data_IF_515228745619
#
_entry.id   IF_515228745619
#
_cell.length_a   1.000
_cell.length_b   1.000
_cell.length_c   1.000
_cell.angle_alpha   90.00
_cell.angle_beta   90.00
_cell.angle_gamma   90.00
#
_symmetry.space_group_name_H-M   'P 1'
#
loop_
_entity.id
_entity.type
_entity.pdbx_description
1 polymer ?
#
# COMPACT_ATOMS: atom_id res chain seq x y z
N UNK A 1 2.26 24.94 34.74
CA UNK A 1 2.51 24.25 33.60
C UNK A 1 1.53 24.30 32.70
N UNK A 2 0.04 23.60 33.68
CA UNK A 2 -1.14 23.34 33.24
C UNK A 2 -1.41 24.74 32.01
N UNK A 3 -1.13 26.52 33.03
CA UNK A 3 -1.72 27.35 32.42
C UNK A 3 -0.40 27.64 30.89
N UNK A 4 0.44 27.61 31.20
CA UNK A 4 1.81 27.53 30.21
C UNK A 4 1.41 26.91 28.94
N UNK A 5 0.76 25.55 29.10
CA UNK A 5 0.27 24.95 27.81
C UNK A 5 -1.15 25.39 27.56
N UNK A 6 -2.16 25.93 28.23
CA UNK A 6 -3.05 26.68 27.58
C UNK A 6 -2.87 28.24 27.00
N UNK A 7 -1.95 28.52 26.96
CA UNK A 7 -1.80 30.20 27.28
C UNK A 7 -1.21 30.22 25.28
N UNK A 8 -2.33 30.05 24.31
CA UNK A 8 -2.24 30.39 22.92
C UNK A 8 -1.11 31.37 22.18
N UNK A 9 -0.64 32.30 23.33
CA UNK A 9 0.10 33.13 22.69
C UNK A 9 1.43 33.09 22.95
N UNK A 10 1.45 31.51 23.71
CA UNK A 10 3.13 30.88 23.58
C UNK A 10 3.63 30.11 22.59
N UNK A 11 4.41 29.71 21.93
CA UNK A 11 4.87 28.62 21.14
C UNK A 11 4.42 27.30 21.40
N UNK A 12 3.92 27.02 20.30
CA UNK A 12 3.71 25.43 20.75
C UNK A 12 4.23 24.24 21.46
N UNK A 13 5.65 24.56 20.97
CA UNK A 13 7.01 23.42 21.29
C UNK A 13 6.58 23.75 22.60
N UNK A 14 6.65 25.10 23.37
CA UNK A 14 6.78 25.44 24.75
C UNK A 14 5.77 24.58 25.56
N UNK A 15 4.34 25.03 24.52
CA UNK A 15 3.03 24.76 25.52
C UNK A 15 2.51 23.35 25.41
N UNK A 16 3.44 22.16 23.87
CA UNK A 16 3.83 20.78 24.45
C UNK A 16 4.03 20.59 25.46
N UNK A 17 5.29 20.92 25.46
CA UNK A 17 6.48 20.36 26.14
C UNK A 17 6.18 20.77 28.42
N UNK A 18 5.45 21.76 28.15
CA UNK A 18 4.75 22.77 29.57
C UNK A 18 3.45 21.03 29.80
N UNK A 19 3.02 21.17 28.91
CA UNK A 19 1.87 19.90 28.76
C UNK A 19 2.07 18.47 29.46
N UNK A 20 3.84 18.49 28.75
CA UNK A 20 4.33 16.57 28.60
C UNK A 20 4.77 16.47 30.43
N UNK A 21 5.10 18.27 31.07
CA UNK A 21 5.94 18.48 32.18
C UNK A 21 5.00 18.22 33.61
N UNK A 22 3.29 18.42 32.81
CA UNK A 22 2.78 17.38 33.86
C UNK A 22 2.87 16.22 34.60
N UNK A 23 3.12 15.94 36.33
CA UNK A 23 3.28 15.04 36.81
C UNK A 23 1.79 14.56 36.50
N UNK A 24 1.84 12.97 37.34
CA UNK A 24 1.09 11.89 36.89
C UNK A 24 -0.77 12.20 37.04
N UNK A 25 -1.63 11.81 36.16
CA UNK A 25 -2.70 12.54 36.14
C UNK A 25 -3.32 11.27 36.98
N UNK A 26 -3.75 11.54 38.53
CA UNK A 26 -4.17 11.02 39.11
C UNK A 26 -5.55 10.75 38.59
N UNK A 27 -6.79 9.54 38.72
CA UNK A 27 -7.75 9.64 38.43
C UNK A 27 -9.06 10.53 38.94
N UNK A 28 -8.19 11.01 40.61
CA UNK A 28 -9.38 11.73 41.29
C UNK A 28 -9.13 13.53 40.71
N UNK A 29 -8.31 13.89 39.52
CA UNK A 29 -7.75 14.80 39.51
C UNK A 29 -8.54 15.52 38.06
N UNK A 30 -9.95 15.63 38.41
CA UNK A 30 -11.17 15.57 37.11
C UNK A 30 -11.15 17.30 36.72
N UNK A 31 -10.57 18.20 37.20
CA UNK A 31 -10.35 19.50 36.69
C UNK A 31 -9.37 19.53 36.07
N UNK A 32 -8.19 18.48 36.49
CA UNK A 32 -7.12 18.49 35.40
C UNK A 32 -7.12 18.19 33.83
N UNK A 33 -8.17 16.89 34.47
CA UNK A 33 -8.27 15.89 33.05
C UNK A 33 -9.25 16.80 32.10
N UNK A 34 -10.56 17.49 32.74
CA UNK A 34 -11.16 18.21 32.11
C UNK A 34 -10.60 19.72 31.01
N UNK A 35 -9.23 19.65 31.76
CA UNK A 35 -8.67 21.12 30.81
C UNK A 35 -8.06 20.26 29.96
N UNK A 36 -7.14 19.26 29.94
CA UNK A 36 -6.39 18.86 29.03
C UNK A 36 -7.18 18.00 27.91
N UNK A 37 -8.18 17.11 27.86
CA UNK A 37 -9.64 17.17 27.25
C UNK A 37 -9.88 18.14 26.30
N UNK A 38 -10.32 19.67 26.82
CA UNK A 38 -10.19 21.08 26.03
C UNK A 38 -9.37 21.53 25.41
N UNK A 39 -7.81 21.08 25.82
CA UNK A 39 -6.72 20.81 24.85
C UNK A 39 -6.78 19.97 23.77
N UNK A 40 -7.11 18.94 23.86
CA UNK A 40 -7.11 17.88 22.87
C UNK A 40 -7.97 18.05 22.07
N UNK A 41 -9.74 18.46 22.20
CA UNK A 41 -10.43 18.76 21.80
C UNK A 41 -10.14 19.93 20.61
N UNK A 42 -9.61 20.89 21.40
CA UNK A 42 -9.90 22.75 20.65
C UNK A 42 -8.77 23.00 20.39
N UNK A 43 -7.65 22.92 20.71
CA UNK A 43 -6.15 23.68 20.54
C UNK A 43 -5.71 23.61 19.12
N UNK A 44 -5.40 24.70 18.92
CA UNK A 44 -4.97 25.20 17.24
C UNK A 44 -4.30 24.33 16.77
N UNK A 45 -3.11 23.98 17.69
CA UNK A 45 -1.83 23.39 17.28
C UNK A 45 -1.73 21.88 17.23
N UNK A 46 -1.95 20.97 16.52
CA UNK A 46 -1.58 19.46 16.44
C UNK A 46 -0.30 18.99 17.35
N UNK A 47 0.45 20.01 17.78
CA UNK A 47 1.99 18.94 19.10
C UNK A 47 0.76 19.12 20.09
N UNK A 48 0.30 20.55 20.59
CA UNK A 48 -0.10 20.49 21.97
C UNK A 48 -1.62 19.24 21.51
N UNK A 49 -1.91 19.28 20.66
CA UNK A 49 -3.25 18.05 20.71
C UNK A 49 -2.63 16.86 20.66
N UNK A 50 -1.27 16.62 20.43
CA UNK A 50 -0.80 14.96 20.36
C UNK A 50 -0.75 14.70 21.84
N UNK A 51 0.09 15.45 22.56
CA UNK A 51 1.06 15.65 23.83
C UNK A 51 -0.72 15.18 25.26
N UNK A 52 -1.49 16.08 24.55
CA UNK A 52 -2.93 15.74 25.48
C UNK A 52 -3.58 14.65 24.96
N UNK A 53 -3.73 13.83 23.73
CA UNK A 53 -3.83 12.85 23.67
C UNK A 53 -3.21 11.95 24.15
N UNK A 54 -2.01 11.79 24.19
CA UNK A 54 -0.78 10.61 24.53
C UNK A 54 -0.99 11.11 26.11
N UNK A 55 -1.63 11.95 27.00
CA UNK A 55 -1.63 11.86 28.62
C UNK A 55 -2.65 11.13 28.85
N UNK A 56 -3.71 11.83 27.98
CA UNK A 56 -5.12 11.14 28.75
C UNK A 56 -5.25 9.72 28.65
N UNK A 57 -4.70 9.11 27.45
CA UNK A 57 -4.44 7.62 26.83
C UNK A 57 -3.46 6.85 27.95
N UNK A 58 -4.27 5.39 28.27
CA UNK A 58 -5.45 4.79 28.12
C UNK A 58 -6.38 5.11 29.02
N UNK A 59 -6.13 5.60 30.41
CA UNK A 59 -7.24 5.86 31.55
C UNK A 59 -8.37 6.69 31.18
N UNK A 60 -8.16 7.76 29.96
CA UNK A 60 -9.08 8.60 30.08
C UNK A 60 -9.43 8.90 28.81
N UNK A 61 -9.36 8.07 27.69
CA UNK A 61 -10.06 7.94 26.39
C UNK A 61 -10.18 6.99 26.30
N UNK A 62 -11.29 6.44 25.25
CA UNK A 62 -11.72 5.28 24.88
C UNK A 62 -10.71 5.37 23.40
N UNK A 63 -10.72 4.26 22.79
CA UNK A 63 -9.93 4.22 21.99
C UNK A 63 -10.39 4.71 20.54
N UNK A 64 -11.68 4.98 20.43
CA UNK A 64 -11.97 5.90 19.50
C UNK A 64 -12.40 7.50 19.88
N UNK A 65 -12.44 7.84 20.54
CA UNK A 65 -11.98 8.97 21.16
C UNK A 65 -11.02 9.47 20.63
N UNK A 66 -9.51 8.59 21.26
CA UNK A 66 -8.17 8.68 20.86
C UNK A 66 -8.17 9.03 19.34
N UNK A 67 -8.29 8.26 18.40
CA UNK A 67 -8.46 7.91 17.27
C UNK A 67 -9.14 9.67 16.42
N UNK A 68 -10.05 9.93 16.82
CA UNK A 68 -11.26 11.15 16.24
C UNK A 68 -10.21 12.25 16.61
N UNK A 69 -10.07 12.33 17.72
CA UNK A 69 -9.31 13.52 18.48
C UNK A 69 -7.91 13.85 17.90
N UNK A 70 -6.64 12.77 17.23
CA UNK A 70 -5.75 12.86 16.35
C UNK A 70 -5.70 14.12 14.96
N UNK A 71 -4.95 15.00 15.15
CA UNK A 71 -4.84 16.18 14.24
C UNK A 71 -3.47 15.27 13.31
N UNK A 72 -3.26 15.21 12.17
CA UNK A 72 -2.03 15.37 11.14
C UNK A 72 -1.59 16.69 11.69
N UNK A 73 0.06 15.98 11.81
CA UNK A 73 0.87 17.36 12.09
C UNK A 73 0.98 18.58 10.51
N UNK A 74 1.61 19.66 10.47
CA UNK A 74 1.98 20.07 9.41
C UNK A 74 2.60 19.38 8.59
N UNK A 75 2.72 19.61 7.03
CA UNK A 75 3.90 19.25 5.83
C UNK A 75 5.13 19.47 6.72
N UNK A 76 5.86 18.22 6.54
CA UNK A 76 7.35 18.21 6.81
C UNK A 76 7.71 18.74 7.74
N UNK A 77 6.59 18.87 9.14
CA UNK A 77 6.92 18.77 10.53
C UNK A 77 6.90 17.54 11.59
N UNK A 78 8.03 17.54 12.17
CA UNK A 78 8.56 15.60 11.86
C UNK A 78 8.42 16.25 13.74
N UNK A 79 7.41 16.57 14.44
CA UNK A 79 6.85 16.89 16.10
C UNK A 79 6.33 15.80 16.76
N UNK A 80 5.82 15.79 17.99
CA UNK A 80 5.04 14.91 18.36
C UNK A 80 3.59 14.34 18.24
N UNK A 81 2.98 15.07 17.36
CA UNK A 81 1.86 14.84 16.58
C UNK A 81 2.18 13.72 15.17
N UNK A 82 3.59 13.95 14.80
CA UNK A 82 3.78 12.88 13.36
C UNK A 82 4.26 11.26 14.52
N UNK A 83 5.39 11.68 15.55
CA UNK A 83 5.61 10.34 16.18
C UNK A 83 4.44 9.75 16.56
N UNK A 84 3.08 10.79 17.65
CA UNK A 84 2.00 9.99 17.83
C UNK A 84 1.54 8.78 17.03
N UNK A 85 1.47 9.48 15.92
CA UNK A 85 0.44 9.53 14.70
C UNK A 85 1.42 7.54 14.31
N UNK A 86 2.63 8.00 14.42
CA UNK A 86 3.43 6.42 13.72
C UNK A 86 3.09 5.81 14.61
N UNK A 87 3.26 5.91 16.02
CA UNK A 87 3.46 4.64 16.95
C UNK A 87 1.90 4.14 17.30
N UNK A 88 0.53 4.82 17.16
CA UNK A 88 -0.34 4.59 17.63
C UNK A 88 -1.09 2.92 17.18
N UNK A 89 -0.60 2.60 15.53
CA UNK A 89 -0.76 1.20 14.94
C UNK A 89 -0.13 -0.20 15.75
N UNK A 90 1.23 0.78 16.38
CA UNK A 90 1.86 -0.51 17.23
C UNK A 90 1.57 -0.77 18.41
N UNK A 91 1.25 0.27 19.28
CA UNK A 91 0.40 0.29 20.86
C UNK A 91 -1.32 -0.43 20.45
N UNK A 92 -1.76 -0.92 19.81
CA UNK A 92 -3.08 -1.45 19.75
C UNK A 92 -2.35 -2.91 20.28
N UNK A 93 -3.75 -3.57 20.93
CA UNK A 93 -4.00 -4.78 21.04
C UNK A 93 -4.72 -5.36 20.13
N UNK A 94 -4.54 -6.62 19.74
CA UNK A 94 -5.26 -7.05 18.26
C UNK A 94 -7.12 -7.17 18.49
N UNK A 95 -7.56 -7.06 19.69
CA UNK A 95 -9.00 -6.61 20.05
C UNK A 95 -9.12 -5.39 19.41
N UNK A 96 -8.54 -4.31 19.58
CA UNK A 96 -8.35 -2.59 19.94
C UNK A 96 -8.13 -2.52 18.32
N UNK A 97 -6.89 -3.40 17.40
CA UNK A 97 -7.09 -3.41 16.25
C UNK A 97 -8.23 -3.47 15.48
N UNK A 98 -9.04 -4.89 15.47
CA UNK A 98 -10.24 -4.47 14.80
C UNK A 98 -11.32 -3.45 15.08
N UNK A 99 -11.36 -2.83 16.07
CA UNK A 99 -11.76 -1.79 16.60
C UNK A 99 -11.34 -0.48 15.50
N UNK A 100 -10.08 -0.52 15.59
CA UNK A 100 -9.59 0.57 15.07
C UNK A 100 -9.41 0.44 13.33
N UNK A 101 -9.96 -1.07 12.63
CA UNK A 101 -10.11 -1.15 11.38
C UNK A 101 -11.70 -0.48 11.14
N UNK A 102 -12.66 -1.24 11.53
CA UNK A 102 -14.03 -0.72 11.65
C UNK A 102 -13.48 1.16 11.57
N UNK A 103 -13.06 2.07 12.39
CA UNK A 103 -13.01 3.61 12.74
C UNK A 103 -12.34 4.10 11.36
N UNK A 104 -10.85 3.00 10.67
CA UNK A 104 -10.87 3.51 9.95
C UNK A 104 -11.44 3.67 8.70
N UNK A 105 -11.92 2.47 8.24
CA UNK A 105 -13.06 2.56 7.01
C UNK A 105 -14.22 3.61 7.37
N UNK A 106 -14.87 3.69 8.47
CA UNK A 106 -15.80 4.67 8.70
C UNK A 106 -15.25 6.17 8.01
N UNK A 107 -14.31 6.38 8.74
CA UNK A 107 -13.37 7.83 8.39
C UNK A 107 -13.20 7.90 7.19
N UNK A 108 -12.51 7.04 6.34
CA UNK A 108 -12.01 7.19 5.13
C UNK A 108 -13.53 7.24 4.16
N UNK A 109 -14.31 6.15 4.35
CA UNK A 109 -15.66 6.40 3.86
C UNK A 109 -16.41 7.98 3.96
N UNK A 110 -16.77 8.67 4.88
CA UNK A 110 -16.53 9.32 5.70
C UNK A 110 -15.90 10.78 6.34
N UNK A 111 -14.95 11.27 5.76
CA UNK A 111 -14.07 11.96 6.35
C UNK A 111 -14.39 13.20 6.94
N UNK A 112 -14.48 13.07 8.08
CA UNK A 112 -15.08 14.42 8.92
C UNK A 112 -13.63 15.14 8.94
N UNK A 113 -13.86 17.06 9.06
CA UNK A 113 -12.92 17.56 9.50
C UNK A 113 -11.73 17.09 10.41
N UNK A 114 -10.73 17.29 10.42
CA UNK A 114 -9.82 16.96 11.33
C UNK A 114 -9.34 15.52 11.50
N UNK A 115 -9.92 14.40 11.11
CA UNK A 115 -9.96 13.13 11.49
C UNK A 115 -8.32 12.91 10.32
N UNK A 116 -7.18 12.04 10.52
CA UNK A 116 -6.38 11.68 9.92
C UNK A 116 -6.44 10.61 8.99
N UNK A 117 -6.46 10.94 7.49
CA UNK A 117 -6.69 9.27 7.02
C UNK A 117 -5.32 8.73 6.71
N UNK A 118 -4.32 9.18 6.93
CA UNK A 118 -3.16 8.34 7.07
C UNK A 118 -2.88 7.64 8.16
N UNK A 119 -3.17 8.20 9.09
CA UNK A 119 -3.13 7.07 10.42
C UNK A 119 -4.69 6.48 10.28
N UNK A 120 -5.49 6.56 9.66
CA UNK A 120 -6.73 5.44 9.06
C UNK A 120 -5.68 4.55 8.04
N UNK A 121 -5.16 5.03 7.01
CA UNK A 121 -4.12 4.06 6.57
C UNK A 121 -2.64 2.92 6.98
N UNK A 122 -2.35 3.35 7.93
CA UNK A 122 -1.49 2.66 8.91
C UNK A 122 -2.03 1.64 9.32
N UNK A 123 -3.96 2.21 10.06
CA UNK A 123 -4.56 1.12 10.96
C UNK A 123 -5.07 0.17 10.03
N UNK A 124 -5.13 0.20 8.62
CA UNK A 124 -5.23 -1.00 7.70
C UNK A 124 -4.13 -1.66 7.55
N UNK A 125 -3.14 -1.01 7.41
CA UNK A 125 -1.80 -1.78 7.69
C UNK A 125 -1.59 -2.74 8.30
N UNK A 126 -1.83 -2.50 9.87
CA UNK A 126 -1.42 -3.00 10.96
C UNK A 126 -2.72 -4.15 11.00
N UNK A 127 -3.68 -3.93 10.68
CA UNK A 127 -5.26 -5.23 10.52
C UNK A 127 -4.79 -5.72 9.66
N UNK A 128 -4.36 -5.89 8.38
CA UNK A 128 -3.78 -6.57 7.28
C UNK A 128 -2.84 -7.63 8.14
N UNK A 129 -1.37 -7.28 8.79
CA UNK A 129 -0.40 -7.93 9.69
C UNK A 129 -1.15 -8.76 10.23
N UNK A 130 -2.01 -8.26 11.18
CA UNK A 130 -2.70 -8.87 12.35
C UNK A 130 -3.52 -10.39 12.01
N UNK A 131 -4.56 -9.65 10.64
CA UNK A 131 -5.21 -10.78 10.18
C UNK A 131 -4.39 -11.91 9.74
N UNK A 132 -3.61 -11.40 8.88
CA UNK A 132 -2.87 -12.93 8.39
C UNK A 132 -1.79 -13.49 9.31
N UNK A 133 -1.45 -13.53 10.37
CA UNK A 133 -0.22 -14.19 11.38
C UNK A 133 -1.29 -14.68 12.36
N UNK A 134 -1.96 -13.63 12.98
CA UNK A 134 -2.93 -14.25 13.86
C UNK A 134 -4.30 -14.41 13.76
N UNK A 135 -4.86 -13.86 13.13
CA UNK A 135 -6.02 -13.22 13.20
C UNK A 135 -6.86 -12.06 13.97
N UNK A 136 -7.89 -11.84 13.19
CA UNK A 136 -8.27 -10.53 13.88
C UNK A 136 -9.45 -11.03 15.04
N UNK A 137 -9.44 -10.63 16.59
CA UNK A 137 -10.51 -11.13 17.36
C UNK A 137 -11.75 -10.41 16.56
N UNK A 138 -13.10 -11.12 16.65
CA UNK A 138 -14.46 -10.98 16.58
C UNK A 138 -14.69 -10.36 14.76
N UNK A 139 -13.39 -10.53 14.49
CA UNK A 139 -13.61 -10.59 12.77
C UNK A 139 -13.18 -11.84 12.28
N UNK A 140 -14.00 -12.98 11.66
CA UNK A 140 -13.75 -13.80 11.26
C UNK A 140 -13.88 -14.12 10.14
N UNK A 141 -14.20 -12.84 9.51
CA UNK A 141 -13.85 -12.65 7.45
C UNK A 141 -13.41 -11.16 7.43
N UNK A 142 -12.36 -10.56 8.07
CA UNK A 142 -11.46 -9.91 7.64
C UNK A 142 -11.27 -9.41 6.71
N UNK A 143 -11.18 -9.76 5.73
CA UNK A 143 -10.84 -9.25 4.40
C UNK A 143 -11.75 -8.95 3.78
N UNK A 144 -13.39 -8.94 4.39
CA UNK A 144 -14.71 -7.82 3.99
C UNK A 144 -14.51 -6.71 4.38
N UNK A 145 -14.03 -6.51 5.40
CA UNK A 145 -13.99 -4.67 6.17
C UNK A 145 -12.07 -4.26 5.53
N UNK A 146 -11.46 -4.91 5.27
CA UNK A 146 -10.13 -4.40 4.26
C UNK A 146 -10.86 -4.13 2.96
N UNK A 147 -11.62 -5.04 2.33
CA UNK A 147 -11.89 -4.81 1.15
C UNK A 147 -12.84 -3.43 0.90
N UNK A 148 -14.10 -3.06 1.90
CA UNK A 148 -14.47 -2.08 1.93
C UNK A 148 -13.71 -0.54 2.09
N UNK A 149 -12.75 -0.88 3.49
CA UNK A 149 -11.79 0.37 3.63
C UNK A 149 -11.16 0.49 2.65
N UNK A 150 -10.37 -0.22 1.54
CA UNK A 150 -9.54 -0.21 0.82
C UNK A 150 -10.01 0.56 -1.40
N UNK A 151 -11.66 0.02 -0.71
CA UNK A 151 -12.44 1.00 -2.09
C UNK A 151 -12.51 2.13 -1.44
N UNK A 152 -12.98 2.54 -0.25
CA UNK A 152 -12.87 3.74 0.07
C UNK A 152 -11.42 4.59 -0.13
N UNK A 153 -10.60 4.19 0.28
CA UNK A 153 -9.43 4.75 0.00
C UNK A 153 -8.80 5.47 -1.46
N UNK A 154 -9.60 4.31 -2.37
CA UNK A 154 -9.56 4.81 -3.74
C UNK A 154 -10.32 5.98 -4.01
N UNK A 155 -10.47 6.62 -3.01
CA UNK A 155 -11.22 8.16 -3.30
C UNK A 155 -10.11 8.94 -2.41
N UNK A 156 -9.00 8.57 -2.13
CA UNK A 156 -8.35 9.89 -1.15
C UNK A 156 -6.81 9.66 -2.02
N UNK A 157 -6.61 9.42 -3.45
CA UNK A 157 -5.28 8.92 -4.31
C UNK A 157 -4.70 9.82 -3.90
N UNK A 158 -5.04 11.21 -4.14
CA UNK A 158 -4.06 12.85 -4.25
C UNK A 158 -3.08 12.95 -2.74
N UNK A 159 -3.80 12.22 -1.44
CA UNK A 159 -3.45 12.04 -0.25
C UNK A 159 -2.31 11.33 -0.57
N UNK A 160 -2.74 10.31 -1.06
CA UNK A 160 -1.55 8.98 -0.65
C UNK A 160 -0.02 8.91 -1.48
N UNK A 161 -0.41 9.70 -2.58
CA UNK A 161 0.96 9.85 -3.58
C UNK A 161 1.82 11.28 -3.03
N UNK A 162 0.97 11.99 -2.40
CA UNK A 162 1.90 12.84 -1.60
C UNK A 162 2.99 12.58 -0.49
N UNK A 163 3.74 13.46 -0.04
CA UNK A 163 4.49 13.21 0.48
C UNK A 163 3.99 13.00 1.92
N UNK A 164 2.83 13.59 2.76
CA UNK A 164 2.21 12.96 4.00
C UNK A 164 2.11 11.67 4.07
N UNK A 165 1.45 11.07 3.49
CA UNK A 165 0.85 9.69 2.91
C UNK A 165 1.38 8.28 2.10
N UNK A 166 2.62 8.63 1.65
CA UNK A 166 3.13 8.03 0.48
C UNK A 166 3.87 6.94 1.86
N UNK A 167 4.57 6.94 2.60
CA UNK A 167 5.41 6.34 3.79
C UNK A 167 4.23 4.86 4.18
N UNK A 168 3.30 5.67 4.81
CA UNK A 168 2.44 4.65 5.14
C UNK A 168 1.14 4.20 3.92
N UNK A 169 0.84 4.43 2.59
CA UNK A 169 0.42 3.90 2.00
C UNK A 169 1.38 2.87 0.92
N UNK A 170 3.05 3.06 1.03
CA UNK A 170 4.05 2.15 0.44
C UNK A 170 4.02 0.57 2.04
N UNK A 171 3.59 0.94 3.48
CA UNK A 171 3.87 -0.32 4.70
C UNK A 171 2.41 -0.47 4.17
N UNK A 172 0.98 -0.12 3.67
CA UNK A 172 -0.03 -1.23 3.50
C UNK A 172 0.36 -1.52 2.34
N UNK A 173 0.90 -1.71 1.40
CA UNK A 173 1.28 -2.39 0.58
C UNK A 173 2.12 -3.69 0.43
N UNK A 174 3.34 -3.50 1.22
CA UNK A 174 4.05 -4.34 2.16
C UNK A 174 3.72 -5.37 2.73
N UNK A 175 2.10 -4.40 3.86
CA UNK A 175 1.56 -5.74 5.01
C UNK A 175 0.92 -6.80 3.77
N UNK A 176 0.31 -6.30 2.83
CA UNK A 176 -0.51 -6.69 2.08
C UNK A 176 0.22 -7.67 1.15
N UNK A 177 1.43 -7.57 0.77
CA UNK A 177 2.86 -8.17 -0.28
C UNK A 177 2.85 -9.48 0.66
N UNK A 178 3.04 -9.41 2.06
CA UNK A 178 3.33 -10.45 3.21
C UNK A 178 2.39 -11.24 3.72
N UNK A 179 1.26 -10.80 3.72
CA UNK A 179 0.14 -12.10 4.10
C UNK A 179 -0.53 -12.86 2.80
N UNK A 180 0.31 -13.94 2.25
CA UNK A 180 -0.38 -14.80 0.81
C UNK A 180 -1.91 -15.23 1.11
N UNK A 181 -2.03 -16.10 2.11
CA UNK A 181 -3.60 -16.45 2.26
C UNK A 181 -4.87 -14.89 2.40
N UNK A 182 -4.07 -14.26 3.38
CA UNK A 182 -5.47 -13.25 3.43
C UNK A 182 -5.62 -12.33 2.56
N UNK A 183 -4.64 -11.70 1.42
CA UNK A 183 -3.85 -11.34 -0.17
C UNK A 183 -5.49 -12.30 -0.83
N UNK A 184 -5.38 -13.67 -1.17
CA UNK A 184 -5.77 -14.18 -1.71
C UNK A 184 -7.38 -14.26 -1.58
N UNK A 185 -7.42 -14.23 -0.49
CA UNK A 185 -9.02 -14.11 0.49
C UNK A 185 -9.86 -12.73 -0.27
N UNK A 186 -8.65 -11.78 -0.03
CA UNK A 186 -9.16 -10.32 0.08
C UNK A 186 -9.02 -10.26 -2.00
N UNK A 187 -8.44 -10.81 -2.61
CA UNK A 187 -8.47 -10.52 -4.06
C UNK A 187 -10.17 -11.27 -4.80
N UNK A 188 -10.55 -12.47 -3.74
CA UNK A 188 -11.59 -13.13 -4.44
C UNK A 188 -12.76 -12.46 -3.69
N UNK A 189 -12.57 -11.62 -2.19
CA UNK A 189 -13.83 -11.44 -2.14
C UNK A 189 -13.99 -10.11 -2.93
N UNK A 190 -12.93 -9.09 -3.04
CA UNK A 190 -13.24 -7.48 -4.29
C UNK A 190 -13.28 -8.52 -5.76
N UNK A 191 -12.97 -9.36 -6.37
CA UNK A 191 -13.80 -10.04 -7.58
C UNK A 191 -14.77 -10.56 -7.42
N UNK A 192 -15.63 -10.87 -6.78
CA UNK A 192 -16.46 -11.12 -6.80
C UNK A 192 -17.95 -10.44 -5.90
N UNK A 193 -17.67 -9.29 -5.43
CA UNK A 193 -18.45 -8.32 -4.96
C UNK A 193 -18.26 -7.00 -5.87
N UNK A 194 -17.36 -6.73 -6.24
CA UNK A 194 -17.50 -5.40 -7.11
C UNK A 194 -17.27 -5.64 -8.48
N UNK A 195 -17.82 -4.76 -9.05
CA UNK A 195 -17.80 -4.35 -10.60
C UNK A 195 -16.44 -4.18 -10.98
N UNK A 196 -16.19 -4.57 -12.22
CA UNK A 196 -14.89 -4.73 -13.12
C UNK A 196 -14.40 -2.96 -13.00
N UNK A 197 -15.26 -1.60 -13.16
CA UNK A 197 -14.71 -0.22 -12.73
C UNK A 197 -14.47 -0.47 -11.32
N UNK A 198 -14.97 -0.90 -10.53
CA UNK A 198 -14.50 -0.59 -9.07
C UNK A 198 -13.35 -1.35 -8.86
N UNK A 199 -13.23 -2.31 -9.19
CA UNK A 199 -12.34 -3.40 -9.03
C UNK A 199 -10.80 -2.34 -9.76
N UNK A 200 -10.76 -2.16 -10.54
CA UNK A 200 -9.74 -1.46 -11.40
C UNK A 200 -9.59 -0.21 -10.84
N UNK A 201 -10.16 0.50 -10.02
CA UNK A 201 -10.00 1.19 -9.39
C UNK A 201 -9.48 0.95 -7.90
N UNK A 202 -9.68 0.19 -7.16
CA UNK A 202 -8.56 -0.52 -6.05
C UNK A 202 -7.40 -1.06 -6.49
N UNK A 203 -7.52 -1.79 -7.59
CA UNK A 203 -6.33 -2.38 -8.00
C UNK A 203 -5.52 -0.83 -7.89
N UNK A 204 -6.14 0.15 -8.69
CA UNK A 204 -5.14 0.97 -9.39
C UNK A 204 -4.34 2.44 -8.45
N UNK A 205 -5.12 1.80 -7.09
CA UNK A 205 -5.34 2.58 -5.50
C UNK A 205 -4.54 2.27 -4.95
N UNK A 206 -3.92 0.68 -4.50
CA UNK A 206 -3.15 -0.06 -4.11
C UNK A 206 -1.67 0.02 -4.71
N UNK A 207 -0.53 0.35 -3.90
CA UNK A 207 0.85 -0.02 -4.22
C UNK A 207 0.56 -1.21 -5.20
N UNK A 208 1.71 -1.26 -6.60
CA UNK A 208 1.72 -2.20 -7.31
C UNK A 208 2.09 -3.45 -7.11
N UNK A 209 1.31 -4.81 -7.40
CA UNK A 209 2.03 -6.18 -7.55
C UNK A 209 1.76 -6.17 -5.60
N UNK A 210 1.25 -5.36 -4.94
CA UNK A 210 0.50 -5.65 -3.61
C UNK A 210 -0.77 -6.76 -3.35
N UNK A 211 -1.81 -6.79 -4.02
CA UNK A 211 -3.16 -7.55 -4.01
C UNK A 211 -3.00 -8.58 -4.80
N UNK A 212 -1.80 -8.69 -5.88
CA UNK A 212 -1.64 -10.20 -6.69
C UNK A 212 -0.11 -10.34 -6.78
N UNK A 213 0.63 -11.54 -6.50
CA UNK A 213 1.57 -11.57 -6.56
C UNK A 213 2.43 -12.81 -7.91
N UNK A 214 2.70 -13.01 -7.74
CA UNK A 214 3.49 -14.27 -9.24
C UNK A 214 3.07 -15.21 -8.83
N UNK A 215 3.63 -16.01 -7.53
CA UNK A 215 2.93 -16.96 -6.85
C UNK A 215 1.14 -16.87 -7.00
N UNK A 216 0.52 -16.49 -6.26
CA UNK A 216 -1.05 -16.09 -6.46
C UNK A 216 -1.43 -16.35 -7.84
N UNK A 217 -1.03 -15.84 -8.77
CA UNK A 217 -1.33 -16.23 -10.17
C UNK A 217 -0.89 -17.98 -10.46
N UNK A 218 -0.16 -18.29 -10.19
CA UNK A 218 -0.48 -19.76 -10.20
C UNK A 218 -1.15 -20.57 -8.91
N UNK A 219 -1.29 -19.78 -7.75
CA UNK A 219 -2.91 -20.36 -6.97
C UNK A 219 -3.94 -20.10 -7.65
N UNK A 220 -4.22 -19.28 -8.42
CA UNK A 220 -5.60 -19.15 -9.16
C UNK A 220 -5.74 -19.95 -10.42
N UNK A 221 -4.55 -20.36 -11.21
CA UNK A 221 -4.60 -21.08 -11.84
C UNK A 221 -5.18 -22.39 -11.50
N UNK A 222 -4.35 -22.79 -10.80
CA UNK A 222 -4.97 -24.02 -9.83
C UNK A 222 -6.23 -24.29 -8.90
N UNK A 223 -6.52 -23.30 -8.82
CA UNK A 223 -7.94 -23.05 -7.79
C UNK A 223 -8.93 -22.38 -8.74
N UNK A 224 -8.99 -22.56 -10.09
CA UNK A 224 -9.67 -21.87 -10.84
C UNK A 224 -11.19 -22.04 -10.82
N UNK A 225 -11.72 -23.13 -10.01
CA UNK A 225 -13.12 -23.20 -9.71
C UNK A 225 -13.25 -22.25 -9.03
N UNK A 226 -12.45 -21.68 -8.48
CA UNK A 226 -12.99 -20.58 -7.27
C UNK A 226 -13.84 -19.06 -8.06
N UNK A 227 -12.89 -19.26 -9.43
CA UNK A 227 -12.97 -17.69 -10.04
C UNK A 227 -14.00 -18.30 -11.05
N UNK A 228 -14.75 -18.93 -11.00
CA UNK A 228 -16.13 -19.90 -12.40
C UNK A 228 -16.89 -18.26 -11.95
N UNK A 229 -17.43 -17.68 -11.14
CA UNK A 229 -18.28 -16.86 -11.56
C UNK A 229 -17.86 -15.27 -11.22
N UNK A 230 -16.43 -15.14 -11.59
CA UNK A 230 -15.85 -13.94 -11.44
C UNK A 230 -15.61 -13.21 -12.75
N UNK A 231 -16.03 -11.90 -13.47
CA UNK A 231 -16.24 -11.62 -14.77
C UNK A 231 -15.04 -12.17 -15.56
N UNK A 232 -15.02 -12.39 -16.95
CA UNK A 232 -14.05 -12.98 -17.26
C UNK A 232 -12.18 -11.76 -17.95
N UNK A 233 -12.93 -10.47 -17.55
CA UNK A 233 -11.71 -9.46 -17.48
C UNK A 233 -10.76 -9.41 -16.46
N UNK A 234 -11.27 -9.23 -15.40
CA UNK A 234 -10.96 -9.38 -13.98
C UNK A 234 -10.03 -10.53 -13.94
N UNK A 235 -10.61 -11.43 -14.02
CA UNK A 235 -10.18 -13.04 -13.96
C UNK A 235 -8.99 -13.11 -14.67
N UNK A 236 -8.80 -12.70 -16.16
CA UNK A 236 -7.37 -12.52 -16.50
C UNK A 236 -6.67 -12.31 -16.15
N UNK A 237 -6.54 -10.99 -15.71
CA UNK A 237 -5.47 -10.09 -14.83
C UNK A 237 -5.23 -11.22 -14.17
N UNK A 238 -5.58 -11.38 -13.29
CA UNK A 238 -4.57 -12.10 -12.13
C UNK A 238 -3.64 -13.58 -13.02
N UNK A 239 -3.79 -14.01 -13.72
CA UNK A 239 -3.26 -15.28 -14.34
C UNK A 239 -3.23 -14.61 -15.70
N UNK A 240 -2.39 -13.45 -15.84
CA UNK A 240 -1.65 -13.00 -17.16
C UNK A 240 -0.46 -12.93 -16.90
N UNK A 241 0.51 -13.88 -16.82
CA UNK A 241 1.73 -14.17 -16.14
C UNK A 241 2.71 -14.86 -17.50
N UNK A 242 4.39 -15.20 -17.29
CA UNK A 242 4.88 -15.65 -17.95
C UNK A 242 4.70 -16.64 -17.73
N UNK A 243 5.06 -18.18 -18.10
CA UNK A 243 4.76 -19.49 -17.51
C UNK A 243 6.44 -20.01 -16.44
N UNK A 244 5.93 -20.55 -16.17
CA UNK A 244 6.58 -21.31 -14.77
C UNK A 244 8.15 -21.98 -14.83
N UNK A 245 8.95 -21.77 -14.63
CA UNK A 245 10.35 -22.15 -14.54
C UNK A 245 10.62 -23.41 -14.26
N UNK A 246 9.89 -23.99 -12.88
CA UNK A 246 9.69 -24.74 -12.01
C UNK A 246 9.16 -25.86 -12.73
N UNK A 247 9.47 -27.37 -13.19
CA UNK A 247 8.53 -28.18 -13.58
C UNK A 247 7.82 -29.01 -12.59
N UNK A 248 7.79 -28.42 -11.62
CA UNK A 248 6.55 -29.28 -10.54
C UNK A 248 5.53 -28.74 -10.96
N UNK A 249 5.43 -26.96 -11.16
CA UNK A 249 4.52 -26.00 -11.25
C UNK A 249 4.26 -25.90 -12.52
N UNK A 250 5.20 -26.10 -13.42
CA UNK A 250 4.60 -26.44 -14.70
C UNK A 250 3.02 -27.59 -15.08
N UNK A 251 3.96 -28.74 -14.64
CA UNK A 251 3.23 -29.49 -14.94
C UNK A 251 1.24 -29.96 -13.66
N UNK A 252 1.31 -28.31 -12.98
CA UNK A 252 -0.19 -28.42 -12.36
C UNK A 252 -0.71 -27.84 -12.84
N UNK A 253 0.02 -26.43 -13.39
CA UNK A 253 -0.89 -25.58 -14.67
C UNK A 253 -1.12 -26.27 -15.99
N UNK A 254 -0.37 -27.08 -15.94
CA UNK A 254 -1.16 -27.72 -17.53
C UNK A 254 -2.16 -28.62 -17.26
N UNK A 255 -1.89 -29.07 -15.75
CA UNK A 255 -3.32 -29.56 -15.64
C UNK A 255 -4.12 -28.84 -15.35
N UNK A 256 -4.24 -28.29 -14.61
CA UNK A 256 -5.61 -27.08 -14.48
C UNK A 256 -5.88 -26.43 -15.77
N UNK A 257 -4.71 -26.34 -16.82
CA UNK A 257 -5.50 -25.50 -18.50
C UNK A 257 -5.78 -27.03 -19.09
N UNK A 258 -5.77 -28.27 -18.89
CA UNK A 258 -6.48 -29.21 -19.53
C UNK A 258 -7.85 -29.02 -18.54
N UNK A 259 -8.52 -28.79 -17.46
CA UNK A 259 -9.48 -29.06 -16.59
C UNK A 259 -10.35 -28.07 -17.34
N UNK A 260 -9.56 -26.98 -17.46
CA UNK A 260 -10.45 -25.54 -17.54
C UNK A 260 -10.13 -24.81 -19.11
N UNK A 261 -11.53 -24.88 -19.80
CA UNK A 261 -10.48 -24.09 -21.17
C UNK A 261 -10.67 -22.56 -21.27
N UNK A 262 -11.35 -21.85 -20.27
CA UNK A 262 -11.26 -20.30 -20.50
C UNK A 262 -9.83 -20.02 -20.00
N UNK A 263 -9.12 -20.93 -18.57
CA UNK A 263 -7.70 -20.73 -18.18
C UNK A 263 -7.08 -21.08 -19.67
N UNK A 264 -7.22 -22.28 -20.37
CA UNK A 264 -6.23 -22.84 -21.54
C UNK A 264 -6.75 -21.62 -22.58
N UNK A 265 -7.09 -21.15 -22.61
CA UNK A 265 -7.78 -19.37 -23.87
C UNK A 265 -6.41 -18.38 -23.70
N UNK A 266 -6.66 -18.19 -22.12
CA UNK A 266 -5.75 -17.54 -21.53
C UNK A 266 -4.36 -17.65 -21.79
N UNK A 267 -4.05 -19.12 -21.67
CA UNK A 267 -2.33 -19.25 -21.72
C UNK A 267 -1.55 -19.66 -23.29
N UNK A 268 -2.95 -19.52 -23.85
CA UNK A 268 -2.32 -20.26 -25.51
C UNK A 268 -0.65 -19.60 -25.82
N UNK A 269 -0.41 -18.05 -25.78
CA UNK A 269 0.64 -17.99 -25.85
C UNK A 269 1.87 -18.18 -25.08
N UNK A 270 1.64 -19.46 -24.15
CA UNK A 270 2.70 -19.73 -23.69
C UNK A 270 3.13 -21.13 -24.32
N UNK A 271 2.82 -21.71 -25.36
CA UNK A 271 3.08 -22.07 -26.59
C UNK A 271 4.89 -22.07 -27.09
N UNK A 272 5.63 -22.61 -27.03
CA UNK A 272 7.18 -22.31 -27.55
C UNK A 272 6.90 -21.86 -29.03
N UNK A 273 7.11 -20.81 -29.66
CA UNK A 273 7.11 -20.63 -31.14
C UNK A 273 7.14 -21.49 -32.05
N UNK A 274 6.66 -21.61 -32.76
CA UNK A 274 7.20 -22.73 -34.14
C UNK A 274 8.15 -22.59 -34.58
N UNK A 275 8.85 -23.96 -34.03
CA UNK A 275 10.55 -23.57 -34.86
C UNK A 275 10.75 -22.76 -36.41
N UNK A 276 11.58 -22.58 -36.52
CA UNK A 276 11.07 -21.83 -37.93
C UNK A 276 11.91 -23.24 -38.85
N UNK A 277 10.83 -23.36 -40.07
CA UNK A 277 10.81 -24.83 -40.92
C UNK A 277 12.11 -23.94 -41.31
N UNK A 278 13.12 -25.09 -40.70
CA UNK A 278 14.05 -25.52 -41.96
C UNK A 278 13.84 -25.82 -43.22
N UNK A 279 13.33 -24.62 -44.36
CA UNK A 279 13.27 -25.11 -45.69
C UNK A 279 14.65 -25.76 -46.00
N UNK A 280 14.81 -27.23 -45.96
CA UNK A 280 15.56 -28.05 -46.03
C UNK A 280 16.20 -27.36 -47.95
N UNK A 281 17.04 -26.21 -48.15
CA UNK A 281 17.27 -26.29 -49.50
C UNK A 281 17.67 -27.45 -49.91
N UNK A 282 17.90 -27.96 -51.23
CA UNK A 282 18.06 -29.08 -51.96
C UNK A 282 19.68 -28.64 -52.31
N UNK A 283 20.55 -30.24 -52.06
CA UNK A 283 21.74 -30.19 -51.94
C UNK A 283 22.36 -28.83 -53.24
N UNK A 284 22.89 -28.20 -53.35
CA UNK A 284 23.85 -27.40 -54.32
C UNK A 284 24.87 -28.27 -54.71
N UNK A 285 24.63 -29.21 -55.77
CA UNK A 285 26.11 -29.87 -56.10
C UNK A 285 26.91 -28.99 -56.95
N UNK A 286 28.11 -28.74 -56.09
CA UNK A 286 28.91 -28.01 -56.10
C UNK A 286 29.87 -28.68 -57.84
N UNK A 287 30.01 -27.59 -58.64
CA UNK A 287 30.67 -27.76 -59.49
C UNK A 287 31.67 -26.41 -59.53
N UNK A 288 32.96 -26.64 -60.08
CA UNK A 288 33.89 -26.23 -59.87
C UNK A 288 34.32 -24.60 -59.82
N UNK A 289 34.52 -23.87 -59.35
CA UNK A 289 34.81 -22.51 -59.55
C UNK A 289 36.13 -22.47 -60.73
N UNK A 290 36.07 -20.99 -61.56
CA UNK A 290 37.19 -20.54 -62.19
C UNK A 290 36.69 -19.24 -62.62
N UNK A 291 37.70 -18.45 -62.27
CA UNK A 291 37.84 -16.81 -62.94
C UNK A 291 36.96 -16.11 -62.24
N UNK A 292 38.11 -15.22 -61.15
CA UNK A 292 38.48 -13.16 -62.23
C UNK A 292 37.33 -12.04 -61.52
N UNK A 293 38.39 -11.41 -60.65
CA UNK A 293 38.27 -10.32 -60.73
C UNK A 293 37.39 -9.59 -60.07
N UNK A 294 37.43 -7.89 -59.34
CA UNK A 294 37.27 -6.97 -58.97
C UNK A 294 36.87 -6.24 -57.66
N UNK A 295 37.56 -5.47 -57.31
CA UNK A 295 36.93 -4.01 -56.81
C UNK A 295 36.35 -4.22 -55.17
N UNK A 296 37.60 -3.63 -54.60
CA UNK A 296 37.06 -2.99 -53.02
C UNK A 296 36.37 -2.00 -53.03
N UNK A 297 35.49 -1.29 -51.95
CA UNK A 297 35.25 0.02 -51.85
C UNK A 297 34.71 0.13 -50.41
N UNK A 298 35.44 0.60 -49.32
CA UNK A 298 35.50 1.57 -47.90
C UNK A 298 34.11 1.35 -46.84
N UNK A 299 34.32 1.22 -45.79
CA UNK A 299 33.77 1.78 -44.74
C UNK A 299 33.71 3.50 -44.96
N UNK A 300 33.42 3.47 -43.69
CA UNK A 300 33.59 4.85 -42.63
C UNK A 300 33.09 4.70 -41.25
N UNK A 301 33.90 5.12 -39.91
CA UNK A 301 33.41 4.29 -38.56
C UNK A 301 32.94 5.02 -37.91
N UNK A 302 32.26 4.86 -36.65
CA UNK A 302 31.49 4.92 -35.63
C UNK A 302 31.76 6.28 -34.80
N UNK A 303 30.51 6.80 -34.24
CA UNK A 303 30.86 8.02 -33.20
C UNK A 303 29.79 7.31 -31.71
N UNK A 304 30.59 7.53 -30.34
CA UNK A 304 29.65 7.40 -29.91
C UNK A 304 29.50 8.34 -28.67
N UNK A 305 28.25 8.06 -27.78
CA UNK A 305 27.62 9.44 -27.18
C UNK A 305 28.22 10.20 -26.37
N UNK A 306 28.39 10.84 -25.74
CA UNK A 306 28.56 12.35 -24.83
C UNK A 306 28.15 11.70 -23.39
N UNK A 307 29.21 11.70 -22.07
CA UNK A 307 28.85 11.81 -20.92
C UNK A 307 27.97 13.55 -20.26
N UNK A 308 27.58 12.86 -19.24
CA UNK A 308 26.40 13.65 -18.17
C UNK A 308 27.16 14.57 -17.18
N UNK A 309 26.97 15.79 -17.41
CA UNK A 309 27.14 16.75 -16.26
C UNK A 309 26.77 16.54 -15.12
N UNK A 310 27.58 16.69 -14.40
CA UNK A 310 27.64 16.85 -12.43
C UNK A 310 27.96 18.55 -11.82
N UNK A 311 27.10 19.25 -11.33
CA UNK A 311 26.31 20.00 -10.09
C UNK A 311 27.83 21.14 -10.40
N UNK A 312 27.59 22.11 -9.63
CA UNK A 312 28.45 22.74 -9.47
C UNK A 312 27.50 23.91 -8.33
N UNK A 313 27.78 24.52 -7.26
CA UNK A 313 27.64 25.17 -5.67
C UNK A 313 27.85 26.65 -5.84
N UNK A 314 26.88 27.33 -5.08
CA UNK A 314 27.09 28.21 -4.40
C UNK A 314 26.54 29.46 -4.60
N UNK A 315 25.68 30.01 -3.63
CA UNK A 315 25.09 30.98 -3.14
C UNK A 315 24.24 32.78 -3.61
N UNK A 316 24.10 33.70 -2.90
CA UNK A 316 22.64 33.66 -1.84
C UNK A 316 22.22 34.87 -1.80
N UNK A 317 21.23 35.53 -0.99
CA UNK A 317 20.34 36.50 -1.06
C UNK A 317 18.84 36.60 -1.65
N UNK A 318 17.89 37.15 -0.98
CA UNK A 318 17.90 38.34 -0.03
C UNK A 318 16.54 38.38 0.79
N UNK A 319 16.47 39.14 1.50
CA UNK A 319 15.72 39.61 2.34
C UNK A 319 14.52 40.36 1.67
N UNK A 320 12.57 39.98 1.88
CA UNK A 320 11.98 41.39 2.26
C UNK A 320 11.17 40.69 2.64
#
# INVERSE_FOLDING_TARGET
MLQVAETTSLPEELRALALRAIADLHPADVQTVDRIRQLAADDPSPEVVAVAIYRLWPSHLSLRERLDLLRDPAPDYYGHAWVLRSDIPAQLTAAQTAQALLWARDTIQQPLPGRSIVLATSLISRAVTLAGTNGLPGLPHPETLIGEALIALANHRDLLYGVEGRTEHEALGDALRAQHSLRRALMLHLLTHLGERDFLRVWSAVPHGCLTTYDDAFYWMEHWEQLADVPPAPARLLVSITPPTDPDLQSRVEAACRAHPALRQITEGWAPAPEPRQDTAPPLTRTASTASHGCAKHLPPSTPPPPRPSAKPGAPSSTR
#
